data_IF_164714300594
#
_entry.id   IF_164714300594
#
_cell.length_a   1.000
_cell.length_b   1.000
_cell.length_c   1.000
_cell.angle_alpha   90.00
_cell.angle_beta   90.00
_cell.angle_gamma   90.00
#
_symmetry.space_group_name_H-M   'P 1'
#
loop_
_entity.id
_entity.type
_entity.pdbx_description
1 polymer ?
#
# COMPACT_ATOMS: atom_id res chain seq x y z
N UNK A 1 -17.62 -21.95 20.81
CA UNK A 1 -16.08 -22.55 20.86
C UNK A 1 -15.63 -22.05 21.78
N UNK A 2 -15.17 -21.90 23.26
CA UNK A 2 -14.06 -20.85 23.93
C UNK A 2 -12.63 -21.23 23.09
N UNK A 3 -12.63 -20.28 22.14
CA UNK A 3 -11.13 -19.69 21.51
C UNK A 3 -10.29 -18.90 22.48
N UNK A 4 -9.19 -19.64 23.04
CA UNK A 4 -8.11 -18.74 23.80
C UNK A 4 -7.54 -17.71 22.31
N UNK A 5 -7.21 -16.56 23.45
CA UNK A 5 -7.48 -15.30 22.99
C UNK A 5 -6.15 -15.75 22.10
N UNK A 6 -5.97 -15.09 20.69
CA UNK A 6 -5.33 -15.04 19.70
C UNK A 6 -4.33 -14.02 19.94
N UNK A 7 -2.74 -14.04 19.39
CA UNK A 7 -2.34 -12.71 18.80
C UNK A 7 -2.84 -12.24 17.78
N UNK A 8 -2.00 -10.89 17.86
CA UNK A 8 -2.90 -9.41 16.50
C UNK A 8 -2.06 -10.86 15.28
N UNK A 9 -1.21 -11.45 14.91
CA UNK A 9 -0.29 -12.06 13.65
C UNK A 9 -1.21 -13.18 13.86
N UNK A 10 -1.74 -14.08 14.48
CA UNK A 10 -2.54 -15.30 14.12
C UNK A 10 -4.17 -14.89 13.73
N UNK A 11 -4.66 -13.66 14.24
CA UNK A 11 -5.97 -13.35 14.28
C UNK A 11 -6.04 -12.64 13.00
N UNK A 12 -5.11 -11.98 12.62
CA UNK A 12 -5.05 -11.30 11.19
C UNK A 12 -4.94 -12.76 9.94
N UNK A 13 -3.96 -12.93 9.90
CA UNK A 13 -3.24 -14.35 9.19
C UNK A 13 -4.62 -15.35 8.94
N UNK A 14 -5.41 -15.92 10.41
CA UNK A 14 -6.51 -16.85 10.14
C UNK A 14 -7.09 -16.37 9.43
N UNK A 15 -7.90 -14.64 9.70
CA UNK A 15 -9.12 -13.79 8.59
C UNK A 15 -8.45 -13.82 7.46
N UNK A 16 -7.43 -13.76 6.50
CA UNK A 16 -7.04 -13.39 5.42
C UNK A 16 -7.19 -15.45 4.57
N UNK A 17 -6.45 -15.87 5.56
CA UNK A 17 -7.45 -17.93 5.31
C UNK A 17 -8.75 -18.00 5.23
N UNK A 18 -9.58 -17.30 5.75
CA UNK A 18 -10.71 -17.44 6.38
C UNK A 18 -11.28 -18.55 7.33
N UNK A 19 -9.78 -18.66 8.15
CA UNK A 19 -9.85 -19.72 9.38
C UNK A 19 -10.85 -18.96 10.77
N UNK A 20 -11.63 -19.88 11.50
CA UNK A 20 -11.83 -18.90 12.47
C UNK A 20 -11.13 -18.30 13.30
N UNK A 21 -11.52 -16.46 14.46
CA UNK A 21 -11.26 -15.51 15.09
C UNK A 21 -11.60 -15.93 15.92
N UNK A 22 -10.92 -15.21 17.26
CA UNK A 22 -11.62 -14.83 18.87
C UNK A 22 -12.39 -13.79 18.28
N UNK A 23 -12.07 -12.81 17.49
CA UNK A 23 -12.63 -11.74 17.17
C UNK A 23 -12.01 -10.65 15.95
N UNK A 24 -13.33 -10.34 15.51
CA UNK A 24 -12.46 -9.66 14.00
C UNK A 24 -11.22 -8.63 14.12
N UNK A 25 -10.47 -9.02 13.52
CA UNK A 25 -9.00 -7.94 13.85
C UNK A 25 -9.05 -6.63 13.21
N UNK A 26 -8.90 -5.77 14.06
CA UNK A 26 -8.71 -3.98 13.61
C UNK A 26 -7.53 -3.77 13.30
N UNK A 27 -7.18 -3.13 12.47
CA UNK A 27 -6.02 -2.42 12.18
C UNK A 27 -6.17 -1.00 11.84
N UNK A 28 -5.02 -0.04 11.69
CA UNK A 28 -5.71 1.49 11.39
C UNK A 28 -4.13 2.02 11.07
N UNK A 29 -4.26 2.97 9.48
CA UNK A 29 -3.46 3.65 9.07
C UNK A 29 -3.07 4.34 9.53
N UNK A 30 -2.43 4.18 10.76
CA UNK A 30 -1.65 5.33 11.55
C UNK A 30 0.06 5.33 11.04
N UNK A 31 0.18 5.42 9.85
CA UNK A 31 1.65 4.69 9.17
C UNK A 31 2.37 5.98 8.91
N UNK A 32 2.08 6.97 8.80
CA UNK A 32 2.63 8.03 7.80
C UNK A 32 2.66 9.79 9.37
N UNK A 33 2.63 10.69 8.53
CA UNK A 33 2.13 11.99 8.81
C UNK A 33 1.61 11.73 10.50
N UNK A 34 0.45 10.82 11.00
CA UNK A 34 0.27 10.62 12.02
C UNK A 34 0.94 10.37 13.26
N UNK A 35 1.74 8.94 12.84
CA UNK A 35 2.70 8.63 13.91
C UNK A 35 4.37 9.66 13.99
N UNK A 36 4.19 10.55 12.78
CA UNK A 36 5.62 11.47 12.78
C UNK A 36 5.28 12.45 13.97
N UNK A 37 3.80 12.64 14.04
CA UNK A 37 3.67 13.83 14.64
C UNK A 37 3.21 13.85 15.92
N UNK A 38 2.65 12.78 16.01
CA UNK A 38 2.48 12.08 18.01
C UNK A 38 3.70 11.88 18.73
N UNK A 39 4.58 11.23 17.68
CA UNK A 39 6.22 11.00 17.99
C UNK A 39 6.97 12.62 18.37
N UNK A 40 6.63 14.08 18.13
CA UNK A 40 7.25 14.97 17.80
C UNK A 40 8.30 14.93 16.91
N UNK A 41 7.80 14.44 15.77
CA UNK A 41 8.95 14.81 14.57
C UNK A 41 7.95 15.63 13.60
N UNK A 42 8.95 16.21 12.69
CA UNK A 42 8.89 16.51 11.62
C UNK A 42 8.81 15.86 10.51
N UNK A 43 8.00 16.10 9.33
CA UNK A 43 7.90 15.21 8.03
C UNK A 43 9.94 15.29 7.69
N UNK A 44 10.54 16.37 7.70
CA UNK A 44 11.90 16.65 7.58
C UNK A 44 12.70 16.02 8.40
N UNK A 45 12.32 15.83 9.61
CA UNK A 45 13.08 14.58 10.55
C UNK A 45 13.39 13.29 9.98
N UNK A 46 12.43 12.79 9.69
CA UNK A 46 12.07 11.61 9.57
C UNK A 46 12.36 11.04 7.79
N UNK A 47 11.93 11.53 6.76
CA UNK A 47 11.55 11.57 5.56
C UNK A 47 13.24 11.90 5.22
N UNK A 48 13.40 13.22 5.61
CA UNK A 48 15.27 13.59 4.73
C UNK A 48 15.85 13.51 5.72
N UNK A 49 16.10 13.54 7.22
CA UNK A 49 16.97 13.18 7.63
C UNK A 49 17.37 11.82 8.60
N UNK A 50 16.32 11.04 8.33
CA UNK A 50 15.97 9.93 8.97
C UNK A 50 17.07 9.60 10.89
N UNK A 51 16.06 11.03 11.27
CA UNK A 51 16.37 10.68 12.79
C UNK A 51 15.80 9.85 13.66
N UNK A 52 14.77 8.88 13.16
CA UNK A 52 14.40 7.67 14.22
C UNK A 52 13.86 6.32 12.79
N UNK A 53 13.95 5.24 13.36
CA UNK A 53 13.31 3.98 12.59
C UNK A 53 11.74 4.66 12.23
N UNK A 54 11.22 4.88 11.37
CA UNK A 54 9.92 5.05 11.11
C UNK A 54 9.03 3.71 11.11
N UNK A 55 9.44 2.13 11.28
CA UNK A 55 9.13 1.37 11.21
C UNK A 55 8.56 0.77 12.82
N UNK A 56 9.32 1.46 13.22
CA UNK A 56 9.18 1.04 15.04
C UNK A 56 8.59 2.27 15.69
N UNK A 57 8.67 3.65 15.50
CA UNK A 57 7.36 4.36 15.46
C UNK A 57 5.77 4.07 15.34
N UNK A 58 5.66 3.46 14.25
CA UNK A 58 4.33 3.10 13.62
C UNK A 58 4.20 1.92 14.65
N UNK A 59 5.00 0.50 14.76
CA UNK A 59 4.97 -0.27 15.62
C UNK A 59 4.16 -0.01 17.53
N UNK A 60 5.10 1.17 18.11
CA UNK A 60 4.75 1.81 18.86
C UNK A 60 3.53 2.56 19.04
N UNK A 61 3.09 3.17 18.12
CA UNK A 61 2.06 3.80 18.18
C UNK A 61 0.29 2.71 17.93
N UNK A 62 0.69 1.87 17.05
CA UNK A 62 0.19 0.30 16.93
C UNK A 62 -0.04 -0.11 18.13
N UNK A 63 0.85 -0.33 19.09
CA UNK A 63 0.81 -0.63 20.48
C UNK A 63 -0.17 0.21 21.67
N UNK A 64 0.41 1.93 21.42
CA UNK A 64 -0.58 2.24 22.10
C UNK A 64 -1.99 2.33 21.98
N UNK A 65 -2.22 1.88 21.22
CA UNK A 65 -3.80 2.23 20.63
C UNK A 65 -4.59 0.83 20.87
N UNK A 66 -3.44 0.08 20.95
CA UNK A 66 -4.38 -1.73 20.92
C UNK A 66 -4.72 -2.07 19.76
N UNK A 67 -4.36 -1.64 18.84
CA UNK A 67 -4.59 -2.16 17.26
C UNK A 67 -4.18 -3.48 17.10
N UNK A 68 -4.39 -4.81 16.18
CA UNK A 68 -3.65 -5.39 15.57
C UNK A 68 -2.81 -5.10 14.61
N UNK A 69 -1.38 -5.17 14.87
CA UNK A 69 -0.40 -4.29 13.98
C UNK A 69 0.13 -4.81 12.82
N UNK A 70 0.52 -3.69 12.14
CA UNK A 70 0.65 -4.30 10.61
C UNK A 70 2.15 -3.37 10.21
N UNK A 71 3.05 -4.02 9.34
CA UNK A 71 3.95 -3.17 8.76
C UNK A 71 4.33 -3.42 7.36
N UNK A 72 4.39 -2.61 6.28
CA UNK A 72 4.96 -2.85 5.12
C UNK A 72 6.50 -2.46 4.82
N UNK A 73 6.99 -3.85 4.33
CA UNK A 73 8.56 -3.78 4.32
C UNK A 73 8.89 -3.61 2.69
N UNK A 74 9.47 -3.03 2.18
CA UNK A 74 10.14 -3.22 0.63
C UNK A 74 11.19 -4.05 0.71
N UNK A 75 10.95 -4.74 -0.39
CA UNK A 75 12.85 -5.57 -0.80
C UNK A 75 13.54 -4.78 -1.49
N UNK A 76 14.59 -4.43 -0.89
CA UNK A 76 15.88 -3.32 -1.62
C UNK A 76 16.67 -4.27 -2.60
N UNK A 77 17.03 -4.15 -3.52
CA UNK A 77 18.35 -4.18 -4.65
C UNK A 77 19.55 -3.11 -4.76
N UNK A 78 20.67 -3.98 -4.59
CA UNK A 78 21.93 -2.57 -4.66
C UNK A 78 21.20 -2.14 -6.31
N UNK A 79 21.94 -0.71 -6.60
CA UNK A 79 21.84 0.23 -7.47
C UNK A 79 22.56 -0.81 -8.80
N UNK A 80 21.84 -0.59 -9.60
CA UNK A 80 23.23 -0.97 -11.13
C UNK A 80 24.07 -0.66 -11.37
N UNK A 81 25.21 -1.48 -11.69
CA UNK A 81 26.91 -0.77 -11.34
C UNK A 81 27.05 0.38 -12.43
N UNK A 82 26.27 0.18 -13.62
CA UNK A 82 26.33 1.22 -14.85
C UNK A 82 25.89 2.21 -14.24
N UNK A 83 25.01 2.65 -13.47
CA UNK A 83 23.93 3.57 -12.73
C UNK A 83 24.50 4.49 -12.01
N UNK A 84 24.79 5.87 -11.58
CA UNK A 84 25.45 6.82 -10.25
C UNK A 84 24.33 7.59 -9.88
N UNK A 85 23.72 7.57 -8.77
CA UNK A 85 22.76 8.87 -8.61
C UNK A 85 23.45 9.69 -7.69
N UNK A 86 23.32 11.28 -8.26
CA UNK A 86 23.33 12.11 -7.05
C UNK A 86 22.22 12.95 -6.95
N UNK A 87 22.39 13.42 -5.82
CA UNK A 87 21.17 14.41 -5.49
C UNK A 87 21.93 15.68 -4.71
N UNK A 88 20.89 16.99 -5.19
CA UNK A 88 21.14 18.31 -4.85
C UNK A 88 19.96 19.04 -4.33
N UNK A 89 20.11 20.10 -3.69
CA UNK A 89 19.19 20.78 -2.59
C UNK A 89 18.99 21.86 -3.38
N UNK A 90 18.05 22.05 -4.37
CA UNK A 90 17.57 23.11 -5.57
C UNK A 90 16.51 24.04 -5.47
N UNK A 91 15.97 23.98 -3.83
CA UNK A 91 15.17 25.22 -3.18
C UNK A 91 15.03 24.86 -1.64
N UNK A 92 15.22 26.04 -0.77
CA UNK A 92 15.20 25.21 0.68
C UNK A 92 14.68 26.91 1.15
N UNK A 93 13.42 26.55 2.14
CA UNK A 93 13.00 28.02 3.01
C UNK A 93 12.70 26.89 4.15
N UNK A 94 11.89 27.71 4.89
CA UNK A 94 11.39 27.38 6.41
C UNK A 94 10.09 26.38 6.15
N UNK A 95 9.22 25.88 4.99
CA UNK A 95 8.29 25.17 5.05
C UNK A 95 8.62 23.96 3.72
N UNK A 96 9.56 23.87 3.11
CA UNK A 96 9.60 23.55 1.99
C UNK A 96 11.98 23.20 1.16
N UNK A 97 11.56 21.94 1.24
CA UNK A 97 12.97 21.60 0.69
C UNK A 97 12.59 20.98 -0.35
N UNK A 98 13.27 21.31 -1.86
CA UNK A 98 13.41 20.30 -2.80
C UNK A 98 15.06 19.90 -3.27
N UNK A 99 14.86 18.60 -3.58
CA UNK A 99 15.70 18.02 -4.04
C UNK A 99 15.71 17.38 -5.34
N UNK A 100 16.42 17.50 -6.18
CA UNK A 100 16.72 16.72 -7.65
C UNK A 100 17.78 16.25 -7.37
N UNK A 101 17.02 14.89 -8.00
CA UNK A 101 17.86 13.43 -8.03
C UNK A 101 18.06 12.86 -9.46
N UNK A 102 19.24 12.93 -9.79
CA UNK A 102 20.03 12.61 -11.42
C UNK A 102 20.28 11.21 -11.13
N UNK A 103 19.75 10.21 -12.19
CA UNK A 103 20.38 8.94 -12.76
C UNK A 103 20.89 9.44 -13.77
N UNK A 104 22.20 9.06 -13.56
CA UNK A 104 23.35 9.23 -14.60
C UNK A 104 23.91 7.86 -15.16
N UNK A 105 23.57 7.71 -16.54
CA UNK A 105 23.63 6.47 -17.48
C UNK A 105 25.17 6.81 -18.43
N UNK A 106 25.15 5.33 -18.79
CA UNK A 106 26.52 5.70 -19.83
C UNK A 106 25.60 6.69 -21.46
N UNK A 107 24.14 5.95 -21.22
CA UNK A 107 23.61 7.15 -22.52
C UNK A 107 23.22 7.98 -22.02
N UNK A 108 23.30 8.44 -21.32
CA UNK A 108 22.37 10.06 -20.54
C UNK A 108 22.13 10.00 -19.47
N UNK A 109 21.93 11.25 -18.87
CA UNK A 109 20.80 11.46 -17.59
C UNK A 109 19.72 11.88 -17.86
N UNK A 110 18.93 11.10 -16.57
CA UNK A 110 17.85 11.83 -16.35
C UNK A 110 17.60 12.14 -14.60
N UNK A 111 16.69 13.27 -14.64
CA UNK A 111 16.55 13.65 -13.38
C UNK A 111 14.87 13.91 -12.72
N UNK A 112 14.91 13.73 -11.64
CA UNK A 112 13.33 13.98 -11.13
C UNK A 112 13.59 15.36 -9.53
N UNK A 113 12.89 15.52 -8.77
CA UNK A 113 12.35 16.62 -8.17
C UNK A 113 11.50 16.27 -7.08
N UNK A 114 11.74 16.09 -5.77
CA UNK A 114 11.28 15.60 -4.70
C UNK A 114 10.62 16.69 -3.78
N UNK A 115 9.80 17.06 -3.60
CA UNK A 115 9.43 18.33 -2.44
C UNK A 115 9.29 17.44 -1.32
N UNK A 116 10.26 17.96 -0.34
CA UNK A 116 10.07 17.88 1.15
C UNK A 116 9.14 19.07 1.79
N UNK A 117 8.16 18.88 2.10
CA UNK A 117 6.91 19.87 3.02
C UNK A 117 7.71 19.08 4.14
N UNK A 118 7.75 20.28 5.46
CA UNK A 118 7.69 20.02 6.52
C UNK A 118 7.27 19.28 7.95
N UNK A 119 5.82 19.32 7.02
CA UNK A 119 4.28 18.71 8.29
C UNK A 119 3.96 17.87 7.01
N UNK A 120 4.45 17.18 5.84
CA UNK A 120 3.88 16.22 5.20
C UNK A 120 4.80 15.26 4.46
N UNK A 121 4.11 14.26 3.87
CA UNK A 121 5.28 13.14 3.12
C UNK A 121 5.67 13.86 1.91
N UNK A 122 6.88 13.33 1.51
CA UNK A 122 7.73 13.74 0.72
C UNK A 122 6.59 13.41 -0.97
N UNK A 123 6.64 14.05 -1.98
CA UNK A 123 6.22 14.29 -2.85
C UNK A 123 6.93 14.84 -4.14
N UNK A 124 6.94 13.55 -5.02
CA UNK A 124 7.56 13.90 -6.40
C UNK A 124 6.67 14.68 -7.32
N UNK A 125 7.22 16.17 -7.76
CA UNK A 125 6.79 17.17 -8.16
C UNK A 125 7.58 17.15 -9.84
N UNK A 126 8.66 16.60 -10.13
CA UNK A 126 8.85 16.40 -11.40
C UNK A 126 9.58 14.93 -11.69
N UNK A 127 8.91 14.56 -12.88
CA UNK A 127 9.05 12.68 -13.05
C UNK A 127 10.22 12.53 -13.61
N UNK A 128 11.19 11.56 -14.11
CA UNK A 128 12.27 11.18 -14.70
C UNK A 128 11.97 11.04 -16.14
N UNK A 129 10.87 10.94 -16.64
CA UNK A 129 10.26 10.48 -17.70
C UNK A 129 9.79 11.45 -18.30
N UNK A 130 9.90 12.73 -19.22
CA UNK A 130 9.65 14.31 -19.53
C UNK A 130 9.01 13.89 -21.35
N UNK A 131 9.82 13.60 -22.12
CA UNK A 131 9.67 13.05 -23.39
C UNK A 131 9.79 11.43 -23.79
N UNK A 132 9.85 11.18 -25.14
CA UNK A 132 10.16 9.88 -25.60
C UNK A 132 11.82 9.82 -25.12
N UNK A 133 12.96 10.21 -25.66
CA UNK A 133 13.95 9.94 -25.73
C UNK A 133 14.15 9.39 -23.86
N UNK A 134 14.00 10.45 -22.87
CA UNK A 134 13.77 10.23 -21.69
C UNK A 134 13.23 8.83 -21.31
N UNK A 135 11.95 8.35 -21.91
CA UNK A 135 11.05 7.13 -21.33
C UNK A 135 12.03 5.92 -22.32
N UNK A 136 12.43 6.12 -23.66
CA UNK A 136 13.66 5.33 -24.23
C UNK A 136 14.82 4.67 -23.00
N UNK A 137 15.72 5.98 -22.65
CA UNK A 137 16.41 5.62 -22.11
C UNK A 137 16.36 5.18 -20.67
N UNK A 138 15.01 5.47 -20.08
CA UNK A 138 14.52 5.24 -18.68
C UNK A 138 14.13 3.33 -18.86
N UNK A 139 13.60 2.94 -19.84
CA UNK A 139 13.50 1.35 -19.99
C UNK A 139 14.60 0.37 -20.44
N UNK A 140 15.61 1.28 -20.68
CA UNK A 140 16.81 0.80 -21.20
C UNK A 140 17.41 0.27 -19.44
N UNK A 141 17.04 1.03 -18.52
CA UNK A 141 18.00 0.88 -16.92
C UNK A 141 16.85 0.31 -15.96
N UNK A 142 15.94 0.69 -16.14
CA UNK A 142 14.54 0.56 -14.74
C UNK A 142 14.50 -0.98 -14.59
N UNK A 143 14.40 -1.87 -16.15
CA UNK A 143 14.22 -3.32 -15.59
C UNK A 143 15.44 -4.48 -15.78
N UNK A 144 16.60 -3.73 -15.35
CA UNK A 144 17.47 -5.15 -15.82
C UNK A 144 17.10 -5.99 -14.38
N UNK A 145 18.19 -6.87 -14.24
CA UNK A 145 17.58 -7.88 -13.58
C UNK A 145 18.44 -7.77 -11.97
N UNK A 146 17.79 -7.65 -10.62
CA UNK A 146 18.04 -7.23 -9.88
C UNK A 146 17.80 -8.39 -8.71
N UNK A 147 18.91 -8.45 -7.66
CA UNK A 147 18.92 -9.18 -6.36
C UNK A 147 17.99 -8.44 -5.25
N UNK A 148 16.66 -8.95 -4.57
CA UNK A 148 16.43 -8.06 -3.93
C UNK A 148 16.67 -8.97 -2.76
N UNK A 149 16.76 -8.06 -1.29
CA UNK A 149 16.51 -8.65 0.05
C UNK A 149 15.82 -7.52 0.77
N UNK A 150 15.85 -7.88 2.25
CA UNK A 150 15.05 -7.31 3.40
C UNK A 150 15.98 -7.95 4.56
N UNK A 151 16.94 -7.09 4.83
CA UNK A 151 18.06 -7.32 5.51
C UNK A 151 17.41 -6.93 6.79
N UNK A 152 16.42 -5.93 7.26
CA UNK A 152 16.21 -5.59 8.88
C UNK A 152 15.25 -6.50 8.98
N UNK A 153 14.20 -7.78 8.31
CA UNK A 153 12.54 -8.42 8.30
C UNK A 153 13.12 -9.02 9.44
N UNK A 154 14.53 -9.76 10.07
CA UNK A 154 14.57 -10.56 11.44
C UNK A 154 14.41 -9.81 12.42
N UNK A 155 15.27 -8.45 12.44
CA UNK A 155 15.17 -7.54 13.44
C UNK A 155 13.86 -6.88 13.78
N UNK A 156 13.34 -6.64 12.28
CA UNK A 156 11.60 -6.02 12.65
C UNK A 156 11.05 -6.97 13.56
N UNK A 157 10.92 -8.16 13.11
CA UNK A 157 10.15 -9.59 13.34
C UNK A 157 10.13 -10.03 14.82
N UNK A 158 11.84 -9.73 15.39
CA UNK A 158 12.19 -9.88 17.03
C UNK A 158 11.46 -9.20 17.67
N UNK A 159 11.35 -7.64 17.23
CA UNK A 159 10.88 -6.18 17.62
C UNK A 159 9.88 -6.75 18.02
N UNK A 160 8.70 -6.95 17.27
CA UNK A 160 7.08 -7.26 16.93
C UNK A 160 6.92 -8.59 17.54
N UNK A 161 7.41 -9.41 17.69
CA UNK A 161 6.79 -10.88 17.96
C UNK A 161 5.14 -10.95 17.18
N UNK A 162 4.78 -11.08 18.06
CA UNK A 162 3.09 -11.82 17.66
C UNK A 162 2.10 -10.29 17.99
N UNK A 163 2.69 -9.33 18.44
CA UNK A 163 1.57 -8.63 18.30
C UNK A 163 1.43 -7.59 16.88
N UNK A 164 1.80 -8.02 16.23
CA UNK A 164 1.84 -7.44 14.28
C UNK A 164 2.25 -8.55 13.19
N UNK A 165 1.44 -8.18 11.61
CA UNK A 165 1.88 -8.99 10.81
C UNK A 165 3.45 -8.17 10.00
N UNK A 166 3.85 -8.85 9.23
CA UNK A 166 5.16 -7.77 8.41
C UNK A 166 4.15 -8.26 7.17
N UNK A 167 3.95 -7.53 6.57
CA UNK A 167 3.60 -7.17 4.83
C UNK A 167 5.23 -6.93 4.05
N UNK A 168 5.10 -7.92 3.26
CA UNK A 168 6.16 -7.69 1.71
C UNK A 168 5.62 -6.34 0.47
N UNK A 169 5.90 -5.23 0.33
CA UNK A 169 5.35 -4.73 -0.40
C UNK A 169 6.16 -4.89 -1.90
N UNK A 170 5.42 -5.64 -2.93
CA UNK A 170 6.02 -5.51 -3.85
C UNK A 170 5.70 -3.86 -4.99
N UNK A 171 5.53 -3.52 -5.13
CA UNK A 171 5.33 -1.97 -5.44
C UNK A 171 3.83 -1.92 -6.36
N UNK A 172 3.56 -0.65 -6.88
CA UNK A 172 3.16 -0.64 -8.28
C UNK A 172 3.15 -1.79 -8.68
N UNK A 173 1.88 -1.84 -9.43
CA UNK A 173 1.40 -3.55 -10.72
C UNK A 173 1.47 -2.31 -11.53
N UNK A 174 2.62 -3.00 -12.80
CA UNK A 174 2.40 -2.52 -14.08
C UNK A 174 1.16 -2.08 -14.39
N UNK A 175 1.37 -0.83 -15.20
CA UNK A 175 0.20 -0.58 -16.18
C UNK A 175 0.44 1.52 -15.91
N UNK A 176 -0.83 1.88 -16.13
CA UNK A 176 -0.87 3.66 -15.96
C UNK A 176 -0.24 4.12 -14.84
N UNK A 177 -1.11 3.61 -13.77
CA UNK A 177 -0.49 3.79 -12.55
C UNK A 177 0.90 3.35 -11.74
N UNK A 178 1.36 2.51 -12.47
CA UNK A 178 3.16 3.07 -12.16
C UNK A 178 4.03 3.33 -13.00
N UNK A 179 3.82 3.56 -14.19
CA UNK A 179 4.21 4.46 -15.28
C UNK A 179 4.17 6.09 -14.87
N UNK A 180 2.62 6.67 -14.76
CA UNK A 180 2.55 7.73 -14.36
C UNK A 180 3.29 8.47 -12.96
N UNK A 181 3.85 7.54 -11.47
CA UNK A 181 5.13 8.11 -11.12
C UNK A 181 6.10 8.94 -11.56
N UNK A 182 6.30 7.67 -12.55
CA UNK A 182 7.56 8.13 -12.89
C UNK A 182 7.68 9.43 -14.36
N UNK A 183 6.42 9.66 -14.51
CA UNK A 183 6.44 10.55 -15.97
C UNK A 183 6.07 11.73 -14.66
N UNK A 184 6.64 13.03 -15.94
CA UNK A 184 6.78 14.38 -15.25
C UNK A 184 5.11 14.56 -15.95
N UNK A 185 4.48 15.66 -15.32
CA UNK A 185 3.21 15.60 -15.71
C UNK A 185 1.97 14.62 -15.25
N UNK A 186 2.93 13.23 -14.77
CA UNK A 186 1.74 12.46 -13.97
C UNK A 186 0.78 11.62 -15.09
N UNK A 187 -0.66 11.47 -14.30
CA UNK A 187 -1.50 11.06 -15.75
C UNK A 187 -1.68 11.56 -16.86
N UNK A 188 -1.41 13.18 -17.23
CA UNK A 188 -2.20 13.81 -18.41
C UNK A 188 -0.90 13.10 -19.33
N UNK A 189 0.27 13.54 -18.58
CA UNK A 189 1.50 13.46 -19.74
C UNK A 189 1.64 11.79 -19.65
N UNK A 190 1.25 10.51 -18.91
CA UNK A 190 1.37 9.45 -18.95
C UNK A 190 0.27 8.95 -20.56
N UNK A 191 -0.59 9.22 -20.65
CA UNK A 191 -1.89 9.18 -21.44
C UNK A 191 -1.38 9.81 -22.88
N UNK A 192 -0.59 10.97 -22.96
CA UNK A 192 0.00 11.62 -24.54
C UNK A 192 1.02 10.51 -24.72
N UNK A 193 1.59 9.96 -24.20
CA UNK A 193 2.91 9.62 -24.44
C UNK A 193 2.61 8.08 -24.21
N UNK A 194 1.84 7.34 -24.15
CA UNK A 194 0.60 6.37 -24.63
C UNK A 194 0.10 6.33 -26.15
N UNK A 195 -0.19 7.48 -26.61
CA UNK A 195 -0.81 7.74 -27.56
C UNK A 195 -0.32 8.13 -28.68
N UNK A 196 1.39 8.80 -28.35
CA UNK A 196 2.21 9.31 -29.60
C UNK A 196 3.42 7.91 -29.47
N UNK A 197 3.40 7.49 -28.27
CA UNK A 197 4.43 6.48 -28.40
C UNK A 197 3.71 4.84 -27.92
N UNK A 198 2.84 4.15 -28.31
CA UNK A 198 2.04 3.37 -27.79
C UNK A 198 3.05 2.02 -28.18
N UNK A 199 3.92 1.56 -29.06
CA UNK A 199 5.56 0.76 -28.91
C UNK A 199 5.92 0.86 -27.74
N UNK A 200 6.67 2.33 -27.30
CA UNK A 200 7.16 2.05 -26.11
C UNK A 200 6.49 1.77 -24.78
N UNK A 201 5.19 2.06 -24.80
CA UNK A 201 4.51 1.72 -23.77
C UNK A 201 4.03 0.35 -23.76
N UNK A 202 3.78 -0.35 -24.90
CA UNK A 202 3.58 -1.80 -24.69
C UNK A 202 5.51 -2.71 -24.19
N UNK A 203 6.09 -1.97 -24.69
CA UNK A 203 7.55 -2.53 -24.20
C UNK A 203 8.21 -2.15 -22.74
N UNK A 204 7.22 -1.25 -22.25
CA UNK A 204 7.37 -1.22 -20.89
C UNK A 204 6.87 -1.54 -20.04
N UNK A 205 5.00 -2.27 -20.51
CA UNK A 205 4.51 -3.38 -20.01
C UNK A 205 5.06 -4.51 -19.80
N UNK A 206 5.59 -4.89 -20.87
CA UNK A 206 6.34 -6.04 -20.93
C UNK A 206 7.56 -6.34 -20.12
N UNK A 207 8.13 -5.39 -20.16
CA UNK A 207 9.52 -5.21 -19.39
C UNK A 207 9.51 -4.84 -18.09
N UNK A 208 8.25 -4.52 -17.65
CA UNK A 208 8.01 -3.80 -15.97
C UNK A 208 7.32 -5.18 -15.73
N UNK A 209 6.57 -5.98 -16.42
CA UNK A 209 5.88 -7.64 -15.73
C UNK A 209 6.67 -8.60 -15.45
N UNK A 210 7.57 -8.68 -16.16
CA UNK A 210 8.86 -9.61 -16.07
C UNK A 210 9.71 -9.06 -14.79
N UNK A 211 10.08 -7.96 -14.69
CA UNK A 211 10.87 -7.41 -13.72
C UNK A 211 9.80 -7.60 -12.33
N UNK A 212 8.50 -7.01 -12.10
CA UNK A 212 7.77 -7.39 -11.02
C UNK A 212 7.40 -8.82 -10.71
N UNK A 213 7.32 -9.66 -11.83
CA UNK A 213 7.49 -11.12 -11.42
C UNK A 213 8.15 -11.55 -10.63
N UNK A 214 9.86 -11.28 -11.47
CA UNK A 214 11.04 -11.42 -10.69
C UNK A 214 11.40 -11.48 -8.60
N UNK A 215 10.65 -10.01 -8.85
CA UNK A 215 10.68 -9.19 -7.45
C UNK A 215 10.02 -10.33 -6.70
N UNK A 216 8.68 -10.67 -6.88
CA UNK A 216 7.38 -10.83 -6.11
C UNK A 216 7.84 -12.47 -5.94
N UNK A 217 8.65 -13.36 -6.85
CA UNK A 217 9.03 -14.75 -6.66
C UNK A 217 10.16 -14.58 -5.66
N UNK A 218 11.45 -13.70 -5.65
CA UNK A 218 12.16 -13.53 -4.71
C UNK A 218 11.77 -13.03 -3.50
N UNK A 219 10.70 -12.07 -3.28
CA UNK A 219 10.02 -11.77 -2.04
C UNK A 219 8.88 -12.94 -1.28
N UNK A 220 8.95 -14.09 -1.96
CA UNK A 220 8.39 -15.14 -1.12
C UNK A 220 8.60 -16.01 -0.96
N UNK A 221 10.01 -15.51 -1.04
CA UNK A 221 11.23 -16.87 0.03
C UNK A 221 11.42 -16.14 1.11
N UNK A 222 11.61 -14.79 0.97
CA UNK A 222 11.73 -13.84 1.91
C UNK A 222 11.06 -13.81 3.50
N UNK A 223 10.18 -14.87 3.54
CA UNK A 223 9.18 -14.92 4.71
C UNK A 223 8.78 -13.86 5.20
N UNK A 224 8.12 -12.92 4.10
CA UNK A 224 6.95 -12.07 4.95
C UNK A 224 5.63 -13.25 5.16
N UNK A 225 4.81 -12.19 5.88
CA UNK A 225 3.69 -12.29 6.39
C UNK A 225 2.54 -12.98 4.99
N UNK A 226 2.39 -11.96 4.39
CA UNK A 226 2.07 -12.07 2.94
C UNK A 226 2.73 -10.63 1.81
N UNK A 227 1.93 -10.50 0.63
CA UNK A 227 2.88 -10.24 -0.05
C UNK A 227 1.36 -9.18 -0.51
N UNK A 228 1.82 -7.44 -0.19
CA UNK A 228 1.03 -6.62 -0.87
C UNK A 228 1.35 -5.80 -2.55
N UNK A 229 0.71 -6.53 -3.31
CA UNK A 229 0.34 -5.69 -5.06
C UNK A 229 -0.25 -4.59 -4.55
N UNK A 230 0.33 -3.43 -5.10
CA UNK A 230 -0.03 -2.16 -5.61
C UNK A 230 -0.41 -1.33 -3.96
N UNK A 231 0.93 -0.49 -3.71
CA UNK A 231 1.30 -0.17 -2.40
C UNK A 231 0.20 1.29 -1.96
N UNK A 232 -0.31 1.49 -3.46
CA UNK A 232 -0.84 3.53 -3.19
C UNK A 232 -1.64 3.76 -4.80
N UNK A 233 -2.92 4.33 -4.95
CA UNK A 233 -3.37 4.66 -5.53
C UNK A 233 -4.42 3.74 -6.70
N UNK A 234 -4.66 4.51 -7.34
CA UNK A 234 -5.93 3.34 -8.60
C UNK A 234 -5.39 2.71 -9.47
N UNK A 235 -5.30 1.22 -9.33
CA UNK A 235 -4.56 0.35 -10.63
C UNK A 235 -5.46 0.46 -11.76
N UNK A 236 -7.11 0.61 -11.44
CA UNK A 236 -7.89 0.48 -12.36
C UNK A 236 -7.90 2.18 -12.87
N UNK A 237 -7.42 3.38 -12.56
CA UNK A 237 -7.97 4.62 -12.73
C UNK A 237 -9.57 5.23 -13.25
N UNK A 238 -10.26 4.18 -12.88
CA UNK A 238 -11.80 4.21 -13.15
C UNK A 238 -11.50 3.76 -14.35
N UNK A 239 -10.89 3.20 -15.36
CA UNK A 239 -11.12 2.64 -16.27
C UNK A 239 -10.65 0.70 -16.35
N UNK A 240 -11.46 -0.08 -16.62
CA UNK A 240 -11.78 -1.17 -16.23
C UNK A 240 -10.82 -2.04 -17.75
N UNK A 241 -10.84 -1.25 -18.36
CA UNK A 241 -10.41 -1.78 -20.03
C UNK A 241 -8.77 -1.77 -19.60
N UNK A 242 -8.44 -0.76 -19.58
CA UNK A 242 -7.35 -0.48 -19.11
C UNK A 242 -6.49 -1.30 -17.90
N UNK A 243 -7.11 -1.53 -17.13
CA UNK A 243 -7.07 -2.26 -15.68
C UNK A 243 -6.75 -3.62 -16.48
N UNK A 244 -7.84 -4.44 -17.08
CA UNK A 244 -7.89 -5.36 -17.64
C UNK A 244 -6.63 -6.18 -18.50
N UNK A 245 -6.33 -5.35 -19.32
CA UNK A 245 -5.45 -5.12 -20.37
C UNK A 245 -3.83 -5.61 -19.44
N UNK A 246 -3.38 -4.17 -18.99
CA UNK A 246 -2.21 -4.21 -18.41
C UNK A 246 -1.51 -4.46 -16.88
N UNK A 247 -2.89 -4.34 -16.18
CA UNK A 247 -2.44 -4.40 -14.77
C UNK A 247 -2.96 -5.96 -13.97
N UNK A 248 -4.41 -6.43 -14.58
CA UNK A 248 -4.63 -7.71 -14.51
C UNK A 248 -4.05 -9.14 -14.43
N UNK A 249 -3.06 -8.80 -15.61
CA UNK A 249 -2.23 -9.93 -15.87
C UNK A 249 -1.08 -9.95 -14.87
N UNK A 250 -0.47 -9.13 -14.30
CA UNK A 250 0.27 -8.90 -13.52
C UNK A 250 -0.15 -9.91 -12.10
N UNK A 251 -1.30 -9.40 -11.86
CA UNK A 251 -1.69 -9.59 -10.55
C UNK A 251 -2.35 -11.46 -10.63
N UNK A 252 -2.49 -11.44 -11.33
CA UNK A 252 -2.96 -13.12 -11.86
C UNK A 252 -1.56 -13.66 -11.61
N UNK A 253 -0.58 -13.64 -12.48
CA UNK A 253 0.54 -14.07 -12.18
C UNK A 253 1.54 -14.32 -11.04
N UNK A 254 1.50 -12.85 -10.39
CA UNK A 254 1.93 -12.52 -8.67
C UNK A 254 1.45 -13.58 -8.17
N UNK A 255 -0.01 -13.62 -7.86
CA UNK A 255 -0.82 -14.13 -6.39
C UNK A 255 -0.75 -15.57 -6.56
N UNK A 256 -0.66 -16.10 -8.16
CA UNK A 256 -0.60 -17.25 -8.00
C UNK A 256 1.11 -18.13 -7.74
N UNK A 257 2.25 -16.94 -8.37
CA UNK A 257 3.83 -17.40 -7.42
C UNK A 257 3.75 -17.55 -6.07
N UNK A 258 3.06 -16.35 -5.64
CA UNK A 258 2.45 -16.18 -3.97
C UNK A 258 2.36 -17.58 -3.54
N UNK A 259 1.10 -17.62 -4.08
CA UNK A 259 0.03 -18.95 -3.45
C UNK A 259 1.15 -20.15 -3.18
N UNK A 260 1.87 -20.35 -4.95
CA UNK A 260 2.78 -22.16 -4.61
C UNK A 260 4.09 -21.85 -3.87
N UNK A 261 4.01 -20.53 -3.73
CA UNK A 261 4.75 -20.24 -2.21
C UNK A 261 4.43 -20.78 -0.87
N UNK A 262 3.03 -20.74 -1.39
CA UNK A 262 2.43 -20.56 0.48
C UNK A 262 2.14 -19.65 1.24
N UNK A 263 2.50 -18.15 0.35
CA UNK A 263 1.98 -17.43 0.96
C UNK A 263 0.83 -16.69 0.69
N UNK A 264 0.41 -15.90 1.41
CA UNK A 264 -1.08 -14.50 1.17
C UNK A 264 -0.46 -13.32 0.04
N UNK A 265 -1.78 -13.10 -0.55
CA UNK A 265 -1.46 -12.07 -0.90
C UNK A 265 -2.67 -11.10 -0.74
N UNK A 266 -2.14 -9.44 -1.01
CA UNK A 266 -3.12 -8.93 -0.70
C UNK A 266 -3.15 -7.89 -1.74
N UNK A 267 -3.91 -7.40 -2.39
CA UNK A 267 -4.03 -5.82 -3.24
C UNK A 267 -4.91 -4.92 -2.34
N UNK A 268 -4.39 -3.57 -3.10
CA UNK A 268 -4.26 -2.38 -2.30
C UNK A 268 -5.05 -1.56 -3.44
N UNK A 269 -5.95 -1.07 -3.68
CA UNK A 269 -6.72 -0.37 -4.89
C UNK A 269 -7.41 0.67 -3.58
N UNK A 270 -7.16 1.97 -3.74
CA UNK A 270 -7.67 3.29 -2.95
C UNK A 270 -8.69 3.82 -4.45
N UNK A 271 -9.75 4.45 -4.36
CA UNK A 271 -10.68 5.10 -4.85
C UNK A 271 -11.89 3.88 -5.58
N UNK A 272 -12.09 4.29 -7.20
CA UNK A 272 -12.89 2.76 -7.65
C UNK A 272 -12.20 1.27 -8.24
N UNK A 273 -12.86 1.04 -7.14
CA UNK A 273 -11.78 -0.40 -7.05
C UNK A 273 -13.24 -1.78 -7.40
N UNK A 274 -14.61 -1.33 -7.55
CA UNK A 274 -15.40 -2.77 -7.97
C UNK A 274 -14.91 -3.31 -9.03
N UNK A 275 -14.60 -2.89 -9.90
CA UNK A 275 -13.92 -4.08 -10.91
C UNK A 275 -12.65 -4.90 -10.33
N UNK A 276 -12.00 -4.31 -9.84
CA UNK A 276 -10.36 -4.60 -9.56
C UNK A 276 -10.83 -5.99 -8.01
N UNK A 277 -12.13 -5.51 -7.44
CA UNK A 277 -12.25 -6.24 -6.58
C UNK A 277 -12.97 -7.65 -6.71
N UNK A 278 -13.94 -7.46 -8.20
CA UNK A 278 -14.40 -8.44 -8.96
C UNK A 278 -13.57 -9.39 -9.33
N UNK A 279 -12.48 -8.61 -10.12
CA UNK A 279 -11.47 -9.75 -10.87
C UNK A 279 -10.65 -10.34 -10.04
N UNK A 280 -10.49 -9.43 -8.82
CA UNK A 280 -9.78 -10.43 -7.70
C UNK A 280 -9.92 -11.80 -7.46
N UNK A 281 -11.08 -11.88 -7.56
CA UNK A 281 -12.53 -12.79 -6.89
C UNK A 281 -12.80 -13.64 -8.19
N UNK A 282 -13.06 -13.12 -9.15
CA UNK A 282 -13.34 -14.26 -10.35
C UNK A 282 -11.96 -14.59 -10.86
N UNK A 283 -10.87 -14.44 -10.94
CA UNK A 283 -10.03 -14.52 -12.20
C UNK A 283 -8.25 -14.32 -11.59
N UNK A 284 -8.00 -14.39 -10.19
CA UNK A 284 -7.39 -14.35 -9.59
C UNK A 284 -6.59 -15.23 -7.89
N UNK A 285 -5.45 -15.59 -7.47
CA UNK A 285 -5.20 -16.00 -6.18
C UNK A 285 -5.23 -15.10 -5.69
N UNK A 286 -5.61 -14.27 -5.70
CA UNK A 286 -5.90 -12.83 -4.29
C UNK A 286 -6.59 -13.32 -2.89
N UNK A 287 -5.84 -13.35 -1.66
CA UNK A 287 -6.59 -13.60 -0.61
C UNK A 287 -7.22 -12.46 0.21
N UNK A 288 -6.72 -11.24 0.38
CA UNK A 288 -7.18 -9.91 0.16
C UNK A 288 -7.15 -8.72 -0.18
N UNK A 289 -8.24 -7.91 -0.40
CA UNK A 289 -8.14 -6.28 -0.80
C UNK A 289 -8.29 -5.46 0.16
N UNK A 290 -7.96 -4.08 -0.09
CA UNK A 290 -8.23 -2.88 0.88
C UNK A 290 -7.73 -1.83 -0.21
N UNK A 291 -8.60 -0.43 0.45
CA UNK A 291 -9.13 -0.67 1.48
C UNK A 291 -10.96 -0.86 1.49
N UNK A 292 -11.36 -0.41 -0.13
CA UNK A 292 -12.71 -0.78 -0.24
C UNK A 292 -13.78 0.55 -0.06
N UNK A 293 -13.23 1.82 -0.68
CA UNK A 293 -13.68 2.48 -0.36
C UNK A 293 -15.05 2.57 -1.18
N UNK A 294 -16.11 3.57 -0.12
CA UNK A 294 -17.66 3.52 -0.54
C UNK A 294 -17.49 5.14 -1.22
N UNK A 295 -18.76 5.56 -1.67
CA UNK A 295 -19.12 6.83 -2.46
C UNK A 295 -18.89 7.97 -1.25
N UNK A 296 -18.16 9.35 -2.01
CA UNK A 296 -17.65 9.81 -2.94
C UNK A 296 -16.46 9.31 -3.20
N UNK A 297 -15.68 8.47 -2.49
CA UNK A 297 -14.54 8.34 -2.74
C UNK A 297 -14.18 7.57 -3.51
N UNK A 298 -14.63 6.21 -3.38
CA UNK A 298 -15.22 4.69 -4.33
C UNK A 298 -16.28 4.65 -4.78
N UNK A 299 -16.16 3.59 -5.39
CA UNK A 299 -17.68 2.84 -5.74
C UNK A 299 -18.13 1.63 -5.22
N UNK A 300 -17.11 0.97 -4.42
CA UNK A 300 -17.85 -0.14 -3.56
C UNK A 300 -19.15 0.11 -2.53
N UNK A 301 -19.58 -1.13 -2.29
CA UNK A 301 -20.54 -1.02 -1.15
C UNK A 301 -20.49 -1.97 0.01
N UNK A 302 -19.81 -2.29 1.18
CA UNK A 302 -19.02 -3.02 2.13
C UNK A 302 -20.40 -4.56 2.19
N UNK A 303 -21.70 -4.04 2.32
CA UNK A 303 -22.70 -5.19 2.52
C UNK A 303 -22.93 -6.16 1.16
N UNK A 304 -22.88 -5.25 0.52
CA UNK A 304 -22.62 -5.99 -1.31
C UNK A 304 -21.61 -6.76 -1.43
N UNK A 305 -20.34 -6.35 -1.33
CA UNK A 305 -19.07 -7.28 -1.74
C UNK A 305 -19.05 -8.24 -0.34
N UNK A 306 -19.12 -8.03 0.72
CA UNK A 306 -19.20 -9.15 2.12
C UNK A 306 -20.30 -10.34 1.01
N UNK A 307 -21.92 -9.95 0.59
CA UNK A 307 -22.65 -10.72 0.51
C UNK A 307 -22.06 -11.76 -1.04
N UNK A 308 -20.90 -11.04 -2.02
CA UNK A 308 -21.18 -11.39 -3.22
C UNK A 308 -19.59 -12.14 -3.04
N UNK A 309 -18.74 -11.54 -2.31
CA UNK A 309 -17.43 -12.20 -2.85
C UNK A 309 -16.49 -12.67 -1.20
N UNK A 310 -17.74 -12.22 -0.29
CA UNK A 310 -16.40 -12.50 1.23
C UNK A 310 -16.57 -13.80 1.66
N UNK A 311 -17.22 -15.06 0.81
CA UNK A 311 -16.92 -16.19 0.78
C UNK A 311 -15.63 -17.45 0.67
N UNK A 312 -14.74 -15.99 0.05
CA UNK A 312 -13.52 -16.35 -0.79
C UNK A 312 -12.31 -15.43 -0.40
N UNK A 313 -13.36 -14.32 -0.61
CA UNK A 313 -12.08 -12.85 -0.32
C UNK A 313 -12.16 -12.54 1.00
N UNK A 314 -10.54 -12.34 1.56
CA UNK A 314 -10.80 -11.22 2.64
C UNK A 314 -10.75 -9.78 2.64
N UNK A 315 -12.34 -9.39 2.88
CA UNK A 315 -12.02 -7.45 2.78
C UNK A 315 -11.65 -6.98 4.17
N UNK A 316 -10.92 -5.97 3.48
CA UNK A 316 -10.53 -5.08 4.54
C UNK A 316 -10.94 -3.48 4.68
N UNK A 317 -11.43 -2.98 5.05
CA UNK A 317 -12.01 -1.71 4.83
C UNK A 317 -12.95 -1.65 6.45
N UNK A 318 -13.51 -0.64 6.25
CA UNK A 318 -14.15 0.08 5.55
C UNK A 318 -14.44 2.00 6.07
N UNK A 319 -13.80 2.21 7.19
CA UNK A 319 -14.28 2.89 8.20
C UNK A 319 -13.21 4.38 7.51
N UNK A 320 -14.55 5.92 6.87
CA UNK A 320 -13.91 6.55 6.41
C UNK A 320 -12.96 7.76 7.52
N UNK A 321 -11.70 7.94 6.74
CA UNK A 321 -11.17 8.70 7.85
C UNK A 321 -10.81 10.09 7.48
N UNK A 322 -11.97 10.52 6.56
CA UNK A 322 -12.41 11.60 6.76
C UNK A 322 -13.53 12.12 7.80
N UNK A 323 -14.65 11.35 7.72
CA UNK A 323 -15.80 11.45 8.43
C UNK A 323 -16.11 10.04 8.50
N UNK A 324 -15.73 9.75 9.79
CA UNK A 324 -16.33 10.30 11.24
C UNK A 324 -14.93 10.28 11.69
N UNK A 325 -13.85 9.93 11.04
CA UNK A 325 -12.01 9.65 12.37
C UNK A 325 -11.65 11.25 12.44
N UNK A 326 -11.99 11.80 11.11
CA UNK A 326 -10.86 13.19 11.18
C UNK A 326 -11.83 14.32 11.84
N UNK A 327 -13.04 14.62 11.24
CA UNK A 327 -14.19 15.58 11.53
C UNK A 327 -15.10 15.13 12.52
N UNK A 328 -15.32 13.70 12.69
CA UNK A 328 -16.46 13.29 13.87
C UNK A 328 -16.54 13.46 14.80
N UNK A 329 -17.46 12.48 15.42
CA UNK A 329 -17.26 12.81 16.99
C UNK A 329 -17.11 11.09 17.26
N UNK A 330 -16.45 10.88 18.68
CA UNK A 330 -16.02 9.41 19.41
C UNK A 330 -17.20 8.82 18.96
N UNK A 331 -18.77 9.19 19.02
CA UNK A 331 -19.95 8.51 19.00
C UNK A 331 -20.06 8.39 17.92
N UNK A 332 -20.25 9.12 16.52
CA UNK A 332 -19.80 8.80 15.44
C UNK A 332 -18.94 7.74 14.65
N UNK A 333 -18.10 7.35 15.71
CA UNK A 333 -16.93 6.88 15.15
C UNK A 333 -17.38 5.53 15.45
N UNK A 334 -17.80 5.90 17.11
CA UNK A 334 -18.45 4.39 17.10
C UNK A 334 -19.80 3.63 16.14
N UNK A 335 -20.19 4.51 15.91
CA UNK A 335 -21.73 4.37 14.95
C UNK A 335 -21.02 3.68 13.57
N UNK A 336 -20.04 4.27 12.89
CA UNK A 336 -19.54 3.76 11.69
C UNK A 336 -18.73 2.20 12.10
N UNK A 337 -18.29 2.19 13.29
CA UNK A 337 -17.40 0.63 13.63
C UNK A 337 -18.84 0.07 13.75
N UNK A 338 -19.73 0.13 14.65
CA UNK A 338 -20.64 -0.66 14.21
C UNK A 338 -21.17 -1.11 12.78
N UNK A 339 -21.70 0.18 12.21
CA UNK A 339 -22.21 0.03 10.48
C UNK A 339 -21.51 -1.01 10.06
N UNK A 340 -19.74 -1.02 9.82
CA UNK A 340 -18.84 -2.14 9.62
C UNK A 340 -19.22 -3.72 9.96
N UNK A 341 -19.11 -3.19 11.05
CA UNK A 341 -19.32 -4.79 12.10
C UNK A 341 -20.46 -5.89 11.31
N UNK A 342 -21.66 -4.97 11.66
CA UNK A 342 -23.02 -5.53 11.09
C UNK A 342 -22.88 -5.87 9.51
N UNK A 343 -22.23 -5.17 8.58
CA UNK A 343 -22.31 -5.85 7.38
C UNK A 343 -20.96 -6.73 6.92
N UNK A 344 -20.45 -7.13 7.58
CA UNK A 344 -18.94 -7.78 7.42
C UNK A 344 -19.05 -9.02 8.11
N UNK A 345 -19.01 -8.90 9.96
CA UNK A 345 -18.49 -9.44 10.68
C UNK A 345 -18.56 -11.15 10.22
N UNK A 346 -19.79 -11.34 9.95
CA UNK A 346 -20.11 -12.64 10.26
C UNK A 346 -19.74 -13.68 8.62
N UNK A 347 -19.03 -14.80 9.08
CA UNK A 347 -18.78 -15.49 8.33
C UNK A 347 -16.65 -15.80 8.41
N UNK A 348 -16.01 -14.45 9.44
CA UNK A 348 -15.11 -14.51 8.88
C UNK A 348 -14.57 -13.79 7.69
N UNK A 349 -12.90 -13.55 7.26
CA UNK A 349 -12.54 -12.89 6.19
C UNK A 349 -13.03 -11.68 5.96
N UNK A 350 -12.64 -10.71 6.97
CA UNK A 350 -13.24 -9.76 7.07
C UNK A 350 -12.12 -8.64 8.48
N UNK A 351 -11.28 -7.69 7.77
CA UNK A 351 -10.24 -6.86 8.83
C UNK A 351 -10.67 -5.82 8.93
N UNK A 352 -11.29 -5.38 10.03
CA UNK A 352 -12.12 -3.59 9.99
C UNK A 352 -10.62 -2.93 10.11
N UNK A 353 -10.72 -1.51 8.93
CA UNK A 353 -9.86 -0.81 8.91
C UNK A 353 -10.48 -0.01 8.45
N UNK A 354 -9.43 1.26 8.41
CA UNK A 354 -9.60 3.02 7.98
C UNK A 354 -9.26 2.44 6.77
N UNK A 355 -10.45 3.52 5.65
CA UNK A 355 -10.91 3.65 4.27
C UNK A 355 -9.38 4.17 3.17
N UNK A 356 -8.39 4.64 4.26
CA UNK A 356 -6.88 5.25 3.92
C UNK A 356 -6.12 5.50 4.99
N UNK A 357 -5.05 5.83 4.61
CA UNK A 357 -4.01 6.32 5.78
C UNK A 357 -4.52 7.37 6.29
N UNK A 358 -4.90 7.52 8.23
CA UNK A 358 -5.00 8.57 8.97
C UNK A 358 -4.62 9.82 8.70
N UNK A 359 -5.50 11.42 8.85
CA UNK A 359 -4.88 12.31 8.75
C UNK A 359 -3.42 12.60 10.04
N UNK A 360 -2.94 13.30 9.91
CA UNK A 360 -2.08 13.37 10.99
C UNK A 360 -2.99 14.61 12.19
N UNK A 361 -3.98 15.51 11.48
CA UNK A 361 -4.96 16.14 12.80
C UNK A 361 -5.75 15.27 13.02
N UNK A 362 -5.98 14.10 12.64
CA UNK A 362 -7.11 13.00 13.54
C UNK A 362 -7.11 12.94 15.07
N UNK A 363 -8.30 13.63 15.45
CA UNK A 363 -8.36 13.65 17.24
C UNK A 363 -7.94 11.85 17.72
N UNK A 364 -7.10 12.07 18.49
CA UNK A 364 -6.74 10.86 19.71
C UNK A 364 -8.20 10.13 20.30
N UNK A 365 -8.95 11.07 20.37
CA UNK A 365 -9.59 10.00 20.93
C UNK A 365 -10.66 9.72 20.27
N UNK A 366 -10.81 10.10 18.95
CA UNK A 366 -11.43 9.10 17.69
C UNK A 366 -10.94 7.91 17.39
N UNK A 367 -9.41 8.08 17.48
CA UNK A 367 -8.52 6.58 17.06
C UNK A 367 -8.90 5.40 18.64
N UNK A 368 -9.58 6.39 19.59
CA UNK A 368 -9.10 5.28 20.87
C UNK A 368 -10.76 4.76 20.62
N UNK A 369 -11.60 5.54 20.54
CA UNK A 369 -13.28 5.55 19.87
C UNK A 369 -13.29 4.04 18.65
N UNK A 370 -12.44 4.42 18.07
CA UNK A 370 -12.23 3.53 17.11
C UNK A 370 -12.18 2.32 17.68
N UNK A 371 -10.90 1.99 18.53
CA UNK A 371 -10.73 0.76 19.06
C UNK A 371 -11.30 0.26 19.86
N UNK A 372 -12.09 1.27 20.88
CA UNK A 372 -12.97 0.59 21.92
C UNK A 372 -13.73 -0.27 21.34
N UNK A 373 -14.38 0.79 20.17
CA UNK A 373 -15.61 0.01 19.78
C UNK A 373 -15.31 -1.46 18.56
N UNK A 374 -14.12 -1.31 18.32
CA UNK A 374 -14.04 -2.74 17.44
C UNK A 374 -13.93 -3.47 18.46
N UNK A 375 -12.96 -3.93 20.09
CA UNK A 375 -12.86 -4.89 20.80
C UNK A 375 -14.68 -5.06 21.24
N UNK A 376 -15.24 -4.15 21.45
CA UNK A 376 -16.74 -3.95 22.06
C UNK A 376 -17.40 -5.05 21.01
N UNK A 377 -17.59 -4.48 19.84
CA UNK A 377 -18.13 -5.54 18.35
C UNK A 377 -18.10 -6.35 17.45
N UNK A 378 -16.89 -6.12 17.98
CA UNK A 378 -15.86 -7.46 17.10
C UNK A 378 -15.67 -8.67 17.74
N UNK A 379 -16.43 -9.37 18.72
CA UNK A 379 -16.32 -10.56 18.84
C UNK A 379 -17.60 -11.19 18.19
N UNK A 380 -17.22 -12.70 18.02
CA UNK A 380 -18.44 -13.42 17.25
C UNK A 380 -19.23 -14.09 18.55
#
# INVERSE_FOLDING_TARGET
>A
MNFSEMTSRERILSAMRGLPTDRVPFQLGVTNMFTVRINGYTGWDIYLHGKAPKWKMVADVQRQFGLDGYLYLGAYAPPDPDVTYRSEEVHSDNEKIVVRSTVQTPDGDLWSETSFMKNETPTITRGLIKNEENFALWLKYAFRPKRYSCPDLPAIRAYLGEDAVVGGTAGAVPGYHDLMMNVDGKLGNTVYLHMDYPELFEEYVEKAHRAYLSRVEQMAEMGFDYIEMSNSGMIALGNPDLFRKYSLPTIQAASRIIRQAGGLSEVHCCGPALCVVKACHDETDVDSINPIQEAPMGDCSLPELKRLYGDTLCLKGNVDVIYPLLEGTPAEVEKHVVRCMDAAKENGRFILFGDEGVSPMTPIENIKAYADAALRYGKY
#
